data_IF_361639849450
#
_entry.id   IF_361639849450
#
_cell.length_a   1.000
_cell.length_b   1.000
_cell.length_c   1.000
_cell.angle_alpha   90.00
_cell.angle_beta   90.00
_cell.angle_gamma   90.00
#
_symmetry.space_group_name_H-M   'P 1'
#
loop_
_entity.id
_entity.type
_entity.pdbx_description
1 polymer ?
#
# COMPACT_ATOMS: atom_id res chain seq x y z
N UNK A 1 -100.97 -9.37 -29.42
CA UNK A 1 -100.06 -9.93 -28.52
C UNK A 1 -99.16 -8.74 -27.89
N UNK A 2 -99.35 -8.24 -27.36
CA UNK A 2 -98.85 -8.13 -25.49
C UNK A 2 -97.50 -7.69 -25.56
N UNK A 3 -96.72 -7.08 -24.69
CA UNK A 3 -96.82 -5.86 -24.06
C UNK A 3 -95.47 -5.54 -23.32
N UNK A 4 -94.97 -4.27 -23.31
CA UNK A 4 -94.07 -3.70 -21.99
C UNK A 4 -93.16 -4.22 -20.98
N UNK A 5 -92.17 -3.10 -21.61
CA UNK A 5 -91.22 -2.72 -20.70
C UNK A 5 -90.48 -3.49 -18.99
N UNK A 6 -89.42 -3.33 -18.94
CA UNK A 6 -88.50 -2.97 -17.81
C UNK A 6 -88.03 -3.91 -16.46
N UNK A 7 -87.37 -4.00 -16.15
CA UNK A 7 -87.09 -3.51 -14.51
C UNK A 7 -85.53 -4.43 -13.96
N UNK A 8 -84.92 -3.85 -13.13
CA UNK A 8 -83.09 -3.39 -12.61
C UNK A 8 -82.95 -4.50 -12.05
N UNK A 9 -81.80 -4.21 -11.20
CA UNK A 9 -81.13 -4.67 -10.09
C UNK A 9 -80.73 -6.14 -9.56
N UNK A 10 -79.97 -6.76 -9.11
CA UNK A 10 -79.09 -5.78 -7.62
C UNK A 10 -77.40 -5.92 -7.31
N UNK A 11 -77.51 -4.92 -6.25
CA UNK A 11 -76.26 -5.42 -5.37
C UNK A 11 -74.82 -5.45 -5.39
N UNK A 12 -74.32 -4.58 -5.46
CA UNK A 12 -73.18 -4.22 -4.36
C UNK A 12 -72.20 -5.45 -3.92
N UNK A 13 -70.79 -5.09 -3.80
CA UNK A 13 -69.67 -5.59 -3.52
C UNK A 13 -68.75 -4.43 -3.19
N UNK A 14 -68.81 -3.60 -2.14
CA UNK A 14 -67.57 -3.18 -1.79
C UNK A 14 -67.02 -4.39 -0.72
N UNK A 15 -65.32 -4.37 -1.20
CA UNK A 15 -64.76 -4.81 -0.01
C UNK A 15 -62.93 -4.02 -0.42
N UNK A 16 -62.49 -3.37 0.16
CA UNK A 16 -61.18 -3.00 0.18
C UNK A 16 -60.14 -3.02 -0.84
N UNK A 17 -59.92 -1.54 -0.69
CA UNK A 17 -58.85 -1.09 -1.01
C UNK A 17 -57.67 -1.06 0.02
N UNK A 18 -56.39 -1.47 0.26
CA UNK A 18 -55.53 -1.11 1.06
C UNK A 18 -54.98 -2.87 1.63
N UNK A 19 -53.55 -2.66 1.58
CA UNK A 19 -52.62 -3.37 1.89
C UNK A 19 -53.07 -4.74 0.81
N UNK A 20 -51.71 -5.04 -0.24
CA UNK A 20 -50.47 -5.95 -0.05
C UNK A 20 -49.67 -5.48 -0.74
N UNK A 21 -49.46 -3.79 -1.10
CA UNK A 21 -48.45 -3.11 -1.52
C UNK A 21 -47.69 -2.95 -0.50
N UNK A 22 -47.31 -3.66 0.91
CA UNK A 22 -46.19 -3.83 1.82
C UNK A 22 -45.50 -5.03 1.72
N UNK A 23 -45.82 -6.07 0.77
CA UNK A 23 -45.09 -7.34 0.95
C UNK A 23 -43.68 -7.10 -0.05
N UNK A 24 -43.34 -5.95 -0.91
CA UNK A 24 -41.82 -5.83 -1.78
C UNK A 24 -40.97 -5.11 -1.09
N UNK A 25 -40.98 -4.39 0.26
CA UNK A 25 -39.74 -3.35 1.05
C UNK A 25 -39.35 -3.84 1.85
N UNK A 26 -39.31 -4.72 2.11
CA UNK A 26 -38.92 -5.90 3.38
C UNK A 26 -37.60 -6.62 3.72
N UNK A 27 -37.04 -7.31 2.25
CA UNK A 27 -35.88 -7.56 2.02
C UNK A 27 -34.92 -6.99 1.98
N UNK A 28 -34.42 -5.69 2.68
CA UNK A 28 -33.32 -5.01 2.36
C UNK A 28 -32.39 -5.44 3.80
N UNK A 29 -31.92 -7.03 3.07
CA UNK A 29 -31.34 -8.04 3.89
C UNK A 29 -30.13 -6.58 4.93
N UNK A 30 -30.01 -6.37 5.67
CA UNK A 30 -28.93 -5.76 6.41
C UNK A 30 -27.79 -6.64 6.29
N UNK A 31 -26.87 -6.74 5.04
CA UNK A 31 -25.61 -7.15 5.46
C UNK A 31 -24.71 -6.60 6.41
N UNK A 32 -24.29 -6.23 7.13
CA UNK A 32 -23.31 -5.59 7.80
C UNK A 32 -21.94 -5.63 7.07
N UNK A 33 -21.77 -4.06 6.67
CA UNK A 33 -20.87 -3.76 5.28
C UNK A 33 -19.99 -3.50 6.54
N UNK A 34 -18.69 -4.08 6.91
CA UNK A 34 -17.93 -4.20 7.90
C UNK A 34 -17.53 -2.47 6.95
N UNK A 35 -17.67 -1.72 7.84
CA UNK A 35 -17.42 -0.12 8.05
C UNK A 35 -16.25 -0.03 8.96
N UNK A 36 -14.93 0.17 8.00
CA UNK A 36 -13.91 0.46 8.72
C UNK A 36 -14.06 2.11 9.58
N UNK A 37 -14.68 1.40 10.61
CA UNK A 37 -14.62 2.68 12.15
C UNK A 37 -13.35 3.35 11.57
N UNK A 38 -13.01 4.35 12.09
CA UNK A 38 -11.82 5.40 11.59
C UNK A 38 -11.53 4.74 13.39
N UNK A 39 -10.32 4.19 13.34
CA UNK A 39 -9.33 4.16 14.29
C UNK A 39 -9.20 5.45 15.46
N UNK A 40 -10.08 5.67 16.11
CA UNK A 40 -10.21 6.80 17.16
C UNK A 40 -9.09 6.70 18.25
N UNK A 41 -8.26 7.42 18.26
CA UNK A 41 -7.07 7.91 19.17
C UNK A 41 -5.68 7.66 19.19
N UNK A 42 -5.25 7.74 17.96
CA UNK A 42 -3.63 7.76 17.89
C UNK A 42 -3.79 9.18 16.59
N UNK A 43 -3.31 10.37 17.50
CA UNK A 43 -2.73 11.51 16.27
C UNK A 43 -1.35 11.23 16.39
N UNK A 44 -1.02 11.25 15.33
CA UNK A 44 0.83 11.81 15.30
C UNK A 44 1.18 13.01 15.76
N UNK A 45 1.71 13.12 16.87
CA UNK A 45 2.38 14.13 17.27
C UNK A 45 3.51 14.22 16.44
N UNK A 46 4.10 15.02 16.47
CA UNK A 46 5.02 16.03 15.92
C UNK A 46 5.70 17.00 16.93
N UNK A 47 6.92 16.48 17.89
CA UNK A 47 7.85 17.44 18.80
C UNK A 47 8.37 18.09 18.32
N UNK A 48 8.81 17.78 16.93
CA UNK A 48 10.06 18.60 16.53
C UNK A 48 9.57 19.27 15.26
N UNK A 49 10.95 20.43 15.05
CA UNK A 49 10.65 21.22 13.06
C UNK A 49 11.92 20.82 12.39
N UNK A 50 11.07 19.93 11.74
CA UNK A 50 12.51 19.37 10.56
C UNK A 50 12.45 20.17 9.53
N UNK A 51 14.12 20.69 9.66
CA UNK A 51 14.62 21.68 8.67
C UNK A 51 15.63 20.80 7.31
N UNK A 52 14.85 20.18 6.31
CA UNK A 52 15.21 19.68 5.18
C UNK A 52 15.98 19.93 4.78
N UNK A 53 17.10 19.60 4.14
CA UNK A 53 17.71 20.11 2.70
C UNK A 53 18.24 19.27 1.53
N UNK A 54 18.11 18.89 0.77
CA UNK A 54 18.08 18.56 -0.55
C UNK A 54 19.25 17.84 -1.61
N UNK A 55 20.07 16.55 -1.01
CA UNK A 55 21.06 16.75 -2.28
C UNK A 55 20.55 16.42 -3.26
N UNK A 56 20.87 16.65 -4.32
CA UNK A 56 20.52 16.06 -5.97
C UNK A 56 21.21 15.36 -6.05
N UNK A 57 21.21 14.21 -6.97
CA UNK A 57 21.86 13.09 -7.35
C UNK A 57 21.07 12.99 -8.97
N UNK A 58 21.69 11.90 -9.84
CA UNK A 58 21.48 11.61 -11.02
C UNK A 58 20.06 11.07 -11.20
N UNK A 59 19.54 10.10 -10.37
CA UNK A 59 18.30 9.68 -10.13
C UNK A 59 17.64 10.13 -8.89
N UNK A 60 17.97 10.49 -7.87
CA UNK A 60 17.11 10.85 -6.74
C UNK A 60 17.63 12.21 -6.25
N UNK A 61 16.65 12.70 -5.15
CA UNK A 61 16.43 13.81 -4.79
C UNK A 61 16.66 13.74 -2.93
N UNK A 62 17.66 13.49 -2.25
CA UNK A 62 17.49 13.25 -0.92
C UNK A 62 17.72 14.35 -0.15
N UNK A 63 16.54 14.04 0.55
CA UNK A 63 16.17 14.93 1.78
C UNK A 63 17.12 14.48 2.98
N UNK A 64 17.58 15.39 3.71
CA UNK A 64 18.16 15.07 5.01
C UNK A 64 18.32 16.74 6.09
N UNK A 65 18.75 15.90 7.33
CA UNK A 65 19.12 17.03 8.37
C UNK A 65 20.60 17.57 7.89
N UNK A 66 20.81 18.79 7.80
CA UNK A 66 21.96 19.72 7.83
C UNK A 66 23.12 18.97 8.59
N UNK A 67 22.74 17.95 9.88
CA UNK A 67 23.70 17.57 11.03
C UNK A 67 24.02 16.54 10.45
N UNK A 68 22.91 15.74 9.63
CA UNK A 68 23.48 14.42 9.01
C UNK A 68 23.96 14.54 7.77
N UNK A 69 24.24 15.13 7.09
CA UNK A 69 25.33 15.69 5.72
C UNK A 69 25.89 14.84 5.27
N UNK A 70 26.83 14.23 6.25
CA UNK A 70 27.67 12.94 5.87
C UNK A 70 26.88 11.67 5.57
N UNK A 71 25.91 11.40 6.64
CA UNK A 71 25.22 10.01 6.05
C UNK A 71 24.36 10.07 5.15
N UNK A 72 23.93 10.72 4.70
CA UNK A 72 23.00 11.75 3.32
C UNK A 72 23.73 11.43 2.36
N UNK A 73 25.00 11.62 2.36
CA UNK A 73 25.81 11.65 1.25
C UNK A 73 26.51 10.08 0.92
N UNK A 74 26.15 9.42 2.40
CA UNK A 74 26.86 7.71 2.17
C UNK A 74 24.76 6.69 1.36
N UNK A 75 24.10 7.35 1.73
CA UNK A 75 22.75 7.19 1.52
C UNK A 75 22.71 7.40 0.08
N UNK A 76 22.98 8.81 -0.25
CA UNK A 76 23.15 9.17 -2.15
C UNK A 76 23.84 7.85 -2.79
N UNK A 77 24.90 7.59 -2.26
CA UNK A 77 25.63 6.63 -3.02
C UNK A 77 25.37 5.20 -3.34
N UNK A 78 24.76 4.59 -1.81
CA UNK A 78 24.52 3.45 -1.89
C UNK A 78 22.95 3.44 -2.87
N UNK A 79 21.77 4.57 -2.75
CA UNK A 79 20.73 4.82 -3.48
C UNK A 79 20.96 4.73 -5.32
N UNK A 80 21.75 5.14 -5.35
CA UNK A 80 22.99 5.24 -7.16
C UNK A 80 23.25 4.04 -7.06
N UNK A 81 23.89 3.06 -6.34
CA UNK A 81 24.14 2.12 -6.46
C UNK A 81 23.37 0.88 -6.80
N UNK A 82 22.32 1.04 -5.80
CA UNK A 82 20.66 0.02 -5.78
C UNK A 82 20.24 0.49 -7.25
N UNK A 83 20.14 1.69 -8.12
CA UNK A 83 19.21 2.13 -8.96
C UNK A 83 20.08 1.38 -10.31
N UNK A 84 21.37 1.71 -10.34
CA UNK A 84 22.42 0.71 -11.41
C UNK A 84 21.83 -0.70 -11.40
N UNK A 85 21.56 -1.27 -9.97
CA UNK A 85 21.45 -2.67 -10.30
C UNK A 85 20.03 -2.95 -10.37
N UNK A 86 19.14 -2.18 -10.27
CA UNK A 86 17.70 -2.73 -10.21
C UNK A 86 17.33 -2.34 -11.44
N UNK A 87 17.67 -1.20 -11.95
CA UNK A 87 17.20 -0.45 -13.90
C UNK A 87 17.40 -1.41 -14.68
N UNK A 88 18.88 -2.05 -14.31
CA UNK A 88 19.27 -3.27 -15.16
C UNK A 88 18.26 -4.59 -15.20
N UNK A 89 18.24 -5.00 -14.16
CA UNK A 89 17.25 -6.01 -13.22
C UNK A 89 16.51 -6.16 -13.80
N UNK A 90 15.77 -4.89 -13.91
CA UNK A 90 13.34 -4.80 -14.38
C UNK A 90 13.49 -4.15 -15.55
N UNK A 91 14.79 -4.16 -16.68
CA UNK A 91 14.58 -3.32 -17.81
C UNK A 91 13.94 -1.86 -17.56
N UNK A 92 13.88 -1.41 -16.42
CA UNK A 92 13.22 0.01 -16.55
C UNK A 92 13.86 1.44 -15.86
N UNK A 93 13.75 2.23 -16.15
CA UNK A 93 14.30 3.79 -16.06
C UNK A 93 13.25 4.15 -15.59
N UNK A 94 13.46 5.72 -14.33
CA UNK A 94 12.65 6.33 -13.81
C UNK A 94 12.94 7.71 -14.94
N UNK A 95 11.64 8.27 -15.30
CA UNK A 95 11.10 8.92 -15.99
C UNK A 95 12.11 10.54 -15.59
N UNK A 96 12.13 10.12 -13.99
CA UNK A 96 12.74 11.62 -13.58
C UNK A 96 13.87 11.61 -12.06
N UNK A 97 13.50 12.52 -10.87
CA UNK A 97 14.87 11.97 -9.74
C UNK A 97 13.33 11.84 -8.81
N UNK A 98 13.74 10.71 -8.39
CA UNK A 98 13.07 9.88 -7.20
C UNK A 98 13.19 10.91 -5.47
N UNK A 99 11.82 10.80 -4.81
CA UNK A 99 12.86 11.10 -3.46
C UNK A 99 13.22 10.14 -2.65
N UNK A 100 13.87 10.64 -2.19
CA UNK A 100 14.50 9.68 -0.72
C UNK A 100 14.17 10.88 0.28
N UNK A 101 13.92 10.60 1.32
CA UNK A 101 13.27 10.95 2.21
C UNK A 101 14.32 10.28 3.71
N UNK A 102 15.50 10.69 4.26
CA UNK A 102 16.27 10.17 5.56
C UNK A 102 15.65 11.18 6.98
N UNK A 103 15.89 10.12 7.60
CA UNK A 103 15.03 10.84 9.05
C UNK A 103 16.85 10.33 9.63
N UNK A 104 16.91 11.00 10.83
CA UNK A 104 18.20 11.29 11.35
C UNK A 104 17.80 9.82 12.57
N UNK A 105 16.76 9.34 13.05
CA UNK A 105 16.47 7.98 13.77
C UNK A 105 14.69 7.59 13.61
N UNK A 106 14.88 6.34 14.18
CA UNK A 106 13.86 5.56 14.51
C UNK A 106 12.31 6.84 14.97
N UNK A 107 12.88 7.76 15.98
CA UNK A 107 12.15 8.30 16.59
C UNK A 107 11.31 9.35 16.01
N UNK A 108 11.96 10.01 14.90
CA UNK A 108 12.05 11.05 14.03
C UNK A 108 11.06 10.53 12.57
N UNK A 109 11.59 9.11 12.59
CA UNK A 109 10.46 8.40 11.08
C UNK A 109 9.36 7.83 12.07
N UNK A 110 9.13 8.34 12.99
CA UNK A 110 7.81 7.73 13.51
C UNK A 110 6.59 9.05 13.47
N UNK A 111 7.55 9.59 14.07
CA UNK A 111 6.87 11.39 13.72
C UNK A 111 6.53 11.89 12.23
N UNK A 112 6.83 11.29 11.53
CA UNK A 112 6.24 11.79 10.13
C UNK A 112 5.01 11.99 9.54
N UNK A 113 4.95 13.15 8.99
CA UNK A 113 3.66 13.29 8.25
C UNK A 113 3.55 12.95 6.69
N UNK A 114 4.74 12.29 6.22
CA UNK A 114 4.81 11.90 5.05
C UNK A 114 4.77 10.39 4.53
N UNK A 115 4.27 9.50 5.89
CA UNK A 115 3.72 8.55 5.11
C UNK A 115 2.54 8.30 5.96
N UNK A 116 1.45 8.13 5.37
CA UNK A 116 -0.16 7.99 5.71
C UNK A 116 0.04 6.69 6.64
N UNK A 117 -0.80 7.41 7.77
CA UNK A 117 -1.30 5.64 9.13
C UNK A 117 -0.12 6.20 10.02
N UNK A 118 0.02 4.99 10.96
CA UNK A 118 0.58 4.82 11.67
C UNK A 118 1.88 3.94 11.48
N UNK A 119 3.54 4.82 12.07
CA UNK A 119 4.46 3.46 11.51
C UNK A 119 4.65 2.76 12.32
N UNK A 120 4.79 1.66 12.78
CA UNK A 120 5.10 0.24 13.68
C UNK A 120 6.85 0.63 14.11
N UNK A 121 6.41 0.15 14.89
CA UNK A 121 8.12 0.02 15.92
C UNK A 121 9.17 -1.14 14.64
N UNK A 122 8.85 -1.77 14.20
CA UNK A 122 9.41 -2.85 13.37
C UNK A 122 9.73 -2.26 12.23
N UNK A 123 8.99 -0.61 11.24
CA UNK A 123 9.08 -0.38 10.10
C UNK A 123 10.54 -0.13 9.97
N UNK A 124 11.34 -0.73 9.37
CA UNK A 124 13.07 0.00 8.99
C UNK A 124 12.28 1.02 7.92
N UNK A 125 11.72 1.02 7.12
CA UNK A 125 11.21 1.80 6.03
C UNK A 125 10.13 1.93 5.23
N UNK A 126 9.75 2.73 4.53
CA UNK A 126 8.23 2.98 3.42
C UNK A 126 8.32 3.30 2.05
N UNK A 127 7.73 2.88 1.24
CA UNK A 127 7.67 3.26 0.24
C UNK A 127 6.31 3.87 0.03
N UNK A 128 6.04 4.99 -0.35
CA UNK A 128 4.95 5.43 -0.44
C UNK A 128 4.67 5.52 -2.27
N UNK A 129 3.62 4.50 -2.53
CA UNK A 129 2.90 4.21 -3.95
C UNK A 129 2.69 5.00 -4.02
N UNK A 130 1.96 5.75 -4.04
CA UNK A 130 1.22 7.20 -5.06
C UNK A 130 2.25 8.57 -5.08
N UNK A 131 3.10 8.40 -4.32
CA UNK A 131 3.94 9.58 -4.68
C UNK A 131 5.31 9.14 -4.71
N UNK A 132 6.00 7.84 -5.08
CA UNK A 132 6.92 7.34 -5.59
C UNK A 132 8.29 7.89 -4.75
N UNK A 133 7.93 8.15 -3.45
CA UNK A 133 9.01 8.52 -2.62
C UNK A 133 9.37 7.07 -1.66
N UNK A 134 10.59 7.17 -1.18
CA UNK A 134 11.01 6.64 -0.25
C UNK A 134 11.48 7.32 1.06
N UNK A 135 10.98 6.80 2.11
CA UNK A 135 11.29 7.44 3.42
C UNK A 135 11.92 6.36 4.69
N UNK A 136 12.83 6.33 5.21
CA UNK A 136 13.47 5.53 6.27
C UNK A 136 14.53 6.67 6.97
N UNK A 137 14.55 6.17 8.21
CA UNK A 137 15.18 6.51 9.28
C UNK A 137 17.08 5.88 9.13
N UNK A 138 17.84 6.71 9.58
CA UNK A 138 19.35 6.35 9.33
C UNK A 138 19.22 4.93 10.33
N UNK A 139 19.48 4.03 9.79
CA UNK A 139 20.15 2.70 11.27
C UNK A 139 21.54 3.18 11.57
N UNK A 140 21.51 2.42 12.84
CA UNK A 140 22.22 2.82 13.27
C UNK A 140 23.45 2.13 13.28
N UNK A 141 23.25 0.81 12.19
CA UNK A 141 24.54 0.66 11.16
C UNK A 141 24.50 0.68 9.96
N UNK A 142 25.22 1.21 8.78
CA UNK A 142 25.26 1.31 7.49
C UNK A 142 24.36 0.15 6.76
N UNK A 143 24.83 -1.35 6.87
CA UNK A 143 24.36 -2.47 6.36
C UNK A 143 23.08 -2.53 6.47
N UNK A 144 22.51 -2.09 7.90
CA UNK A 144 20.82 -1.87 7.79
C UNK A 144 20.33 -1.13 6.91
N UNK A 145 20.75 0.21 7.05
CA UNK A 145 20.62 1.15 6.08
C UNK A 145 20.48 0.92 4.41
N UNK A 146 21.24 0.24 4.22
CA UNK A 146 21.75 -0.22 3.23
C UNK A 146 20.73 -0.96 2.49
N UNK A 147 20.51 -1.89 3.26
CA UNK A 147 19.67 -3.49 2.64
C UNK A 147 17.96 -2.69 3.01
N UNK A 148 17.28 -1.86 4.36
CA UNK A 148 16.33 -1.15 3.37
C UNK A 148 16.27 -0.46 2.81
N UNK A 149 17.09 0.36 2.34
CA UNK A 149 16.79 1.40 1.02
C UNK A 149 16.70 0.41 -0.12
N UNK A 150 17.52 -0.53 -0.32
CA UNK A 150 17.43 -1.88 -1.42
C UNK A 150 15.66 -2.05 -1.08
N UNK A 151 14.93 -2.51 -0.16
CA UNK A 151 14.17 -3.18 -0.40
C UNK A 151 12.93 -2.09 -0.58
N UNK A 152 13.14 -0.52 0.00
CA UNK A 152 12.26 0.72 -0.32
C UNK A 152 12.59 0.92 -1.99
N UNK A 153 13.40 0.15 -2.84
CA UNK A 153 14.02 0.97 -4.03
C UNK A 153 13.61 -0.28 -4.86
N UNK A 154 13.40 -1.16 -4.54
CA UNK A 154 12.40 -2.55 -5.01
C UNK A 154 11.09 -2.19 -5.07
N UNK A 155 10.67 -1.68 -4.20
CA UNK A 155 8.91 -1.36 -3.93
C UNK A 155 8.73 -0.02 -4.94
N UNK A 156 9.81 1.00 -4.77
CA UNK A 156 9.52 2.00 -5.73
C UNK A 156 9.62 1.43 -7.44
N UNK A 157 10.50 1.38 -7.93
CA UNK A 157 10.34 0.29 -9.09
C UNK A 157 9.09 -0.34 -9.11
N UNK A 158 8.14 -1.22 -8.33
CA UNK A 158 7.57 -1.60 -8.62
C UNK A 158 6.14 -0.97 -8.76
N UNK A 159 5.78 -0.13 -8.07
CA UNK A 159 4.96 1.16 -8.65
C UNK A 159 5.44 2.03 -9.77
N UNK A 160 6.82 2.33 -10.22
CA UNK A 160 6.95 3.00 -10.94
C UNK A 160 6.25 2.18 -12.46
N UNK A 161 6.81 0.92 -12.38
CA UNK A 161 6.26 0.20 -13.49
C UNK A 161 5.04 -0.07 -13.86
N UNK A 162 4.25 -0.22 -12.41
CA UNK A 162 2.77 -0.60 -12.16
C UNK A 162 2.03 0.90 -12.75
N UNK A 163 2.78 1.90 -12.31
CA UNK A 163 2.14 3.42 -12.98
C UNK A 163 2.11 3.22 -14.82
N UNK A 164 3.17 2.32 -15.21
CA UNK A 164 3.38 2.68 -16.80
C UNK A 164 1.89 1.96 -17.80
N UNK A 165 2.14 2.90 -18.34
CA UNK A 165 0.33 2.33 -19.74
C UNK A 165 0.09 0.84 -19.73
N UNK A 166 1.51 0.27 -19.57
CA UNK A 166 1.13 -1.28 -19.94
C UNK A 166 0.62 -2.37 -18.95
N UNK A 167 1.16 -1.84 -17.61
CA UNK A 167 1.19 -2.63 -16.75
C UNK A 167 -0.45 -2.68 -15.82
N UNK A 168 -1.34 -2.50 -16.40
CA UNK A 168 -2.78 -2.41 -15.54
C UNK A 168 -2.73 -1.03 -14.40
N UNK A 169 -1.69 -0.23 -14.20
CA UNK A 169 -2.03 0.44 -13.16
C UNK A 169 -1.14 0.17 -11.48
N UNK A 170 -1.43 1.03 -10.61
CA UNK A 170 -1.49 0.05 -9.03
C UNK A 170 -2.32 -1.04 -8.57
N UNK A 171 -3.53 -0.81 -9.74
CA UNK A 171 -4.46 -1.66 -9.39
C UNK A 171 -4.29 -3.18 -9.72
N UNK A 172 -3.27 -3.31 -11.08
CA UNK A 172 -2.72 -4.17 -11.50
C UNK A 172 -1.89 -4.89 -10.19
N UNK A 173 -0.71 -4.12 -9.91
CA UNK A 173 0.33 -4.64 -8.56
C UNK A 173 -0.80 -5.13 -7.43
N UNK A 174 -1.83 -4.22 -7.32
CA UNK A 174 -2.54 -4.76 -6.01
C UNK A 174 -2.70 -6.23 -6.16
N UNK A 175 -3.21 -6.46 -7.53
CA UNK A 175 -3.66 -8.07 -7.42
C UNK A 175 -2.82 -9.33 -7.31
N UNK A 176 -1.47 -8.78 -6.85
CA UNK A 176 -0.02 -9.98 -7.05
C UNK A 176 -0.39 -10.20 -5.44
N UNK A 177 -0.18 -11.30 -5.46
CA UNK A 177 0.12 -12.37 -3.58
C UNK A 177 0.96 -11.35 -3.17
N UNK A 178 0.40 -10.75 -1.28
CA UNK A 178 1.37 -10.18 -1.28
C UNK A 178 2.92 -10.86 -1.29
N UNK A 179 2.99 -12.06 -0.56
CA UNK A 179 4.47 -12.89 -0.70
C UNK A 179 5.20 -12.37 -1.41
N UNK A 180 4.55 -12.24 -3.18
CA UNK A 180 5.51 -11.79 -4.17
C UNK A 180 6.01 -10.82 -4.29
N UNK A 181 5.35 -9.41 -3.62
CA UNK A 181 5.68 -8.30 -3.78
C UNK A 181 6.87 -8.05 -2.90
N UNK A 182 6.66 -8.17 -1.51
CA UNK A 182 7.17 -8.35 -0.46
C UNK A 182 8.28 -9.26 -0.35
N UNK A 183 8.15 -10.38 -0.81
CA UNK A 183 9.01 -11.46 -1.03
C UNK A 183 10.18 -11.31 -2.08
N UNK A 184 10.41 -10.30 -3.33
CA UNK A 184 10.80 -9.90 -4.21
C UNK A 184 11.47 -8.71 -3.82
N UNK A 185 11.23 -7.89 -2.99
CA UNK A 185 11.92 -6.76 -2.66
C UNK A 185 12.76 -6.93 -1.38
N UNK A 186 12.57 -8.27 -0.36
CA UNK A 186 13.33 -8.89 0.24
C UNK A 186 14.42 -9.73 -0.24
N UNK A 187 13.98 -10.31 -1.36
CA UNK A 187 15.25 -11.41 -1.87
C UNK A 187 16.48 -10.84 -2.56
N UNK A 188 16.04 -9.49 -3.31
CA UNK A 188 16.73 -8.48 -4.16
C UNK A 188 17.87 -7.88 -3.12
N UNK A 189 17.27 -7.55 -1.80
CA UNK A 189 17.68 -6.95 -0.90
C UNK A 189 18.66 -7.00 -0.22
N UNK A 190 18.30 -8.54 0.40
CA UNK A 190 19.45 -9.37 0.95
C UNK A 190 20.08 -10.71 0.40
N UNK A 191 19.31 -10.79 -0.84
CA UNK A 191 19.56 -11.79 -1.63
C UNK A 191 19.33 -13.36 -1.31
N UNK A 192 19.51 -14.24 -1.70
CA UNK A 192 19.29 -15.89 -1.52
C UNK A 192 20.03 -16.78 -0.10
N UNK A 193 21.24 -16.09 0.45
CA UNK A 193 22.27 -16.47 1.13
C UNK A 193 22.06 -15.71 2.69
N UNK A 194 21.27 -14.77 2.91
CA UNK A 194 20.98 -14.54 4.56
C UNK A 194 20.62 -15.68 5.06
N UNK A 195 21.34 -15.88 6.24
CA UNK A 195 21.30 -16.97 7.04
C UNK A 195 19.28 -16.90 7.36
N UNK A 196 19.00 -15.96 8.10
CA UNK A 196 17.48 -15.54 8.42
C UNK A 196 16.66 -16.32 7.17
N UNK A 197 16.82 -15.47 6.14
CA UNK A 197 15.52 -15.78 4.89
C UNK A 197 16.00 -17.30 4.50
N UNK A 198 17.34 -17.92 4.46
CA UNK A 198 17.10 -19.61 3.98
C UNK A 198 16.78 -20.60 4.87
N UNK A 199 16.69 -20.03 6.36
CA UNK A 199 16.21 -20.57 7.67
C UNK A 199 14.67 -20.98 7.40
N UNK A 200 13.89 -19.77 7.23
CA UNK A 200 12.44 -19.78 6.69
C UNK A 200 12.11 -20.47 5.66
N UNK A 201 12.56 -20.34 4.41
CA UNK A 201 12.49 -20.64 3.33
C UNK A 201 12.71 -22.11 3.12
N UNK A 202 13.48 -23.04 4.10
CA UNK A 202 13.99 -24.10 4.49
C UNK A 202 12.71 -24.85 5.35
N UNK A 203 12.18 -24.25 6.25
CA UNK A 203 11.38 -24.54 7.32
C UNK A 203 10.22 -24.64 6.30
N UNK A 204 9.45 -23.66 5.70
CA UNK A 204 8.52 -23.75 4.78
C UNK A 204 8.18 -24.78 3.73
N UNK A 205 9.33 -24.82 3.37
CA UNK A 205 9.80 -25.91 2.52
C UNK A 205 9.81 -27.19 2.86
N UNK A 206 10.10 -27.33 4.10
CA UNK A 206 10.06 -29.13 4.88
C UNK A 206 8.47 -29.07 5.30
N UNK A 207 7.89 -28.35 5.51
CA UNK A 207 6.89 -28.52 6.39
C UNK A 207 5.17 -28.53 4.90
N UNK A 208 6.04 -27.86 3.67
CA UNK A 208 4.61 -27.97 3.28
C UNK A 208 4.07 -26.66 2.95
N UNK A 209 4.86 -25.79 3.67
CA UNK A 209 3.90 -24.30 3.63
C UNK A 209 4.29 -23.48 2.48
N UNK A 210 4.74 -23.67 1.27
CA UNK A 210 5.02 -22.68 0.75
C UNK A 210 3.80 -22.18 0.04
N UNK A 211 3.79 -20.83 0.08
CA UNK A 211 2.80 -19.87 -0.43
C UNK A 211 2.70 -20.49 -2.21
N UNK A 212 1.34 -20.37 -2.36
CA UNK A 212 1.06 -21.12 -4.02
C UNK A 212 0.58 -19.18 -5.07
N UNK A 213 0.65 -18.98 -5.79
CA UNK A 213 0.08 -17.63 -6.66
C UNK A 213 -1.31 -17.86 -6.20
N UNK A 214 -2.76 -18.36 -5.92
CA UNK A 214 -3.51 -18.05 -5.57
C UNK A 214 -3.28 -17.75 -3.99
N UNK A 215 -2.85 -18.20 -3.08
CA UNK A 215 -2.69 -17.55 -1.51
C UNK A 215 -2.48 -16.10 -1.75
N UNK A 216 -3.43 -15.28 -1.08
CA UNK A 216 -3.80 -13.88 -0.59
C UNK A 216 -2.09 -13.33 -0.06
#
# INVERSE_FOLDING_TARGET
>A
MIERATRAGPAARRVAAGAVLAAAGAVFAWVPVPVAAQYFGRTKVQYERFDFRVLHTEHFDIHFYPEEEGAARDAARMAERWYARLSQLFGHRYAGRRPVILYADHADFQQTNVVGGLIGEATGGVTEALRERVVLPLAGVYRETDHVLGHELVHQFQYDIAQGREAGGLEGLARLPLWAVEGLAEYLSLGRADPHTAMWLRDAALSGDLPSVEDP
#
